data_IF_478129025865
#
_entry.id   IF_478129025865
#
_cell.length_a   1.000
_cell.length_b   1.000
_cell.length_c   1.000
_cell.angle_alpha   90.00
_cell.angle_beta   90.00
_cell.angle_gamma   90.00
#
_symmetry.space_group_name_H-M   'P 1'
#
loop_
_entity.id
_entity.type
_entity.pdbx_description
1 polymer ?
#
# COMPACT_ATOMS: atom_id res chain seq x y z
N UNK A 1 -3.37 0.88 -11.28
CA UNK A 1 -1.82 1.63 -11.93
C UNK A 1 -0.76 0.98 -11.62
N UNK A 2 0.56 0.97 -11.60
CA UNK A 2 1.34 0.37 -10.76
C UNK A 2 2.79 1.26 -11.18
N UNK A 3 3.56 2.27 -10.23
CA UNK A 3 4.34 3.24 -10.61
C UNK A 3 5.66 3.27 -9.82
N UNK A 4 6.20 4.39 -10.13
CA UNK A 4 7.14 4.71 -9.13
C UNK A 4 6.64 6.68 -8.93
N UNK A 5 7.04 6.73 -7.38
CA UNK A 5 6.64 7.93 -6.72
C UNK A 5 7.80 8.65 -6.45
N UNK A 6 8.97 7.86 -5.51
CA UNK A 6 10.34 8.49 -5.28
C UNK A 6 10.78 7.56 -5.26
N UNK A 7 12.11 8.01 -4.98
CA UNK A 7 13.50 7.31 -4.90
C UNK A 7 14.82 8.09 -3.79
N UNK A 8 15.48 7.60 -3.47
CA UNK A 8 16.94 7.91 -3.58
C UNK A 8 17.88 7.12 -3.81
N UNK A 9 18.78 8.07 -4.65
CA UNK A 9 20.12 6.98 -5.27
C UNK A 9 21.26 7.56 -4.57
N UNK A 10 22.29 6.57 -4.89
CA UNK A 10 23.51 7.32 -4.17
C UNK A 10 24.33 6.47 -5.14
N UNK A 11 25.77 7.32 -5.43
CA UNK A 11 26.91 6.85 -5.93
C UNK A 11 28.34 7.69 -5.10
N UNK A 12 29.22 6.81 -5.05
CA UNK A 12 30.80 7.20 -4.74
C UNK A 12 31.28 8.22 -5.89
N UNK A 13 32.32 8.65 -5.76
CA UNK A 13 33.10 9.45 -6.49
C UNK A 13 34.26 9.60 -5.80
N UNK A 14 35.43 10.11 -7.01
CA UNK A 14 37.29 10.08 -6.86
C UNK A 14 36.84 11.98 -7.15
N UNK A 15 36.18 12.24 -6.28
CA UNK A 15 36.20 14.10 -5.88
C UNK A 15 36.22 14.66 -4.95
N UNK A 16 36.96 15.64 -4.08
CA UNK A 16 36.45 16.30 -3.21
C UNK A 16 35.10 16.60 -2.56
N UNK A 17 34.68 16.68 -1.62
CA UNK A 17 33.43 17.20 -1.29
C UNK A 17 33.15 18.52 -1.00
N UNK A 18 34.24 19.10 -0.73
CA UNK A 18 33.94 20.79 -1.38
C UNK A 18 33.79 21.11 -2.33
N UNK A 19 34.37 20.69 -3.50
CA UNK A 19 34.32 20.88 -4.78
C UNK A 19 32.37 20.66 -5.26
N UNK A 20 32.14 19.20 -5.02
CA UNK A 20 30.50 18.93 -5.12
C UNK A 20 29.71 20.39 -4.02
N UNK A 21 30.56 20.54 -2.72
CA UNK A 21 29.24 21.45 -2.53
C UNK A 21 29.30 22.68 -2.90
N UNK A 22 30.26 23.11 -3.66
CA UNK A 22 30.29 24.20 -4.39
C UNK A 22 29.71 24.53 -5.69
N UNK A 23 29.64 23.20 -6.34
CA UNK A 23 28.64 22.61 -7.40
C UNK A 23 27.46 22.92 -7.26
N UNK A 24 26.90 22.31 -6.06
CA UNK A 24 25.80 22.34 -5.46
C UNK A 24 25.02 23.61 -5.57
N UNK A 25 25.74 24.99 -4.69
CA UNK A 25 25.24 26.10 -4.90
C UNK A 25 25.31 26.90 -6.02
N UNK A 26 26.19 27.09 -6.96
CA UNK A 26 26.47 27.22 -8.32
C UNK A 26 25.51 27.02 -9.40
N UNK A 27 25.13 25.43 -8.98
CA UNK A 27 23.84 24.76 -10.47
C UNK A 27 22.80 25.22 -9.65
N UNK A 28 22.25 25.22 -8.28
CA UNK A 28 20.75 25.54 -7.89
C UNK A 28 20.93 26.50 -7.02
N UNK A 29 19.19 27.22 -8.01
CA UNK A 29 18.95 29.37 -7.01
C UNK A 29 18.85 29.02 -5.69
N UNK A 30 18.25 27.57 -5.42
CA UNK A 30 17.17 27.42 -3.81
C UNK A 30 17.96 26.34 -2.97
N UNK A 31 18.85 26.46 -2.69
CA UNK A 31 19.79 25.53 -2.27
C UNK A 31 19.50 25.94 -0.53
N UNK A 32 18.74 25.35 0.62
CA UNK A 32 18.60 25.56 2.00
C UNK A 32 19.92 24.83 2.63
N UNK A 33 20.87 25.04 3.38
CA UNK A 33 21.32 23.81 4.23
C UNK A 33 21.02 23.48 5.36
N UNK A 34 20.45 22.11 5.70
CA UNK A 34 20.29 21.57 6.44
C UNK A 34 21.85 21.07 7.69
N UNK A 35 20.90 21.46 9.00
CA UNK A 35 22.47 21.19 9.76
C UNK A 35 22.79 19.68 9.54
N UNK A 36 25.06 20.04 9.81
CA UNK A 36 25.65 19.39 9.73
C UNK A 36 25.59 17.99 10.40
N UNK A 37 25.25 16.93 10.35
CA UNK A 37 25.63 15.37 11.15
C UNK A 37 26.77 14.87 10.56
N UNK A 38 27.90 15.15 11.70
CA UNK A 38 29.72 14.50 11.67
C UNK A 38 29.79 15.36 10.03
N UNK A 39 30.52 13.79 8.73
CA UNK A 39 30.86 14.20 7.86
C UNK A 39 30.18 14.58 6.64
N UNK A 40 28.58 14.41 6.88
CA UNK A 40 27.48 14.44 5.91
C UNK A 40 27.23 15.73 6.03
N UNK A 41 26.76 16.88 5.02
CA UNK A 41 26.29 17.94 4.49
C UNK A 41 24.83 17.63 4.15
N UNK A 42 23.72 18.53 4.19
CA UNK A 42 22.09 17.80 3.95
C UNK A 42 21.94 19.50 3.14
N UNK A 43 21.25 19.45 1.84
CA UNK A 43 20.87 20.37 0.94
C UNK A 43 19.76 20.62 0.83
N UNK A 44 18.56 21.03 0.86
CA UNK A 44 17.20 20.42 0.80
C UNK A 44 17.25 21.55 -0.61
N UNK A 45 16.65 21.34 -1.41
CA UNK A 45 16.56 21.34 -3.29
C UNK A 45 14.85 21.26 -3.43
N UNK A 46 14.49 22.23 -3.74
CA UNK A 46 13.05 22.86 -4.15
C UNK A 46 12.87 22.71 -5.43
N UNK A 47 13.94 22.66 -6.62
CA UNK A 47 14.42 22.24 -7.91
C UNK A 47 14.15 21.22 -8.91
N UNK A 48 14.00 20.83 -9.67
CA UNK A 48 14.05 19.83 -10.55
C UNK A 48 13.38 18.27 -10.19
N UNK A 49 12.77 18.63 -9.46
CA UNK A 49 12.22 17.19 -8.66
C UNK A 49 12.84 16.60 -7.95
N UNK A 50 14.20 17.42 -7.14
CA UNK A 50 14.83 16.90 -6.51
C UNK A 50 14.17 17.31 -5.02
N UNK A 51 14.13 16.59 -3.82
CA UNK A 51 13.89 17.32 -2.22
C UNK A 51 15.44 17.52 -1.96
N UNK A 52 15.92 16.76 -1.95
CA UNK A 52 17.28 16.71 -0.60
C UNK A 52 18.52 16.02 -1.70
N UNK A 53 19.66 16.80 -1.11
CA UNK A 53 21.31 16.08 -1.33
C UNK A 53 22.06 16.08 -0.77
N UNK A 54 22.87 15.02 -0.48
CA UNK A 54 23.56 14.72 0.75
C UNK A 54 24.61 14.51 0.42
N UNK A 55 26.07 15.03 0.67
CA UNK A 55 27.64 15.09 0.33
C UNK A 55 28.35 14.17 1.81
N UNK A 56 28.56 13.70 1.28
CA UNK A 56 29.22 13.09 2.51
C UNK A 56 31.10 12.24 2.26
N UNK A 57 31.60 13.05 2.72
CA UNK A 57 33.13 12.77 2.95
C UNK A 57 33.33 11.57 3.31
N UNK A 58 34.33 10.86 2.65
CA UNK A 58 34.94 9.32 2.82
C UNK A 58 36.58 9.24 2.57
N UNK A 59 37.47 8.73 3.26
CA UNK A 59 38.66 8.33 3.37
C UNK A 59 39.19 8.94 1.96
N UNK A 60 40.13 9.10 1.68
CA UNK A 60 41.11 9.50 0.17
C UNK A 60 40.57 9.96 -0.77
N UNK A 61 40.06 10.99 -0.19
CA UNK A 61 39.43 12.10 -1.35
C UNK A 61 38.24 12.16 -1.75
N UNK A 62 37.50 10.64 -1.41
CA UNK A 62 36.05 9.93 -2.03
C UNK A 62 35.05 10.79 -1.40
N UNK A 63 34.12 11.00 -2.30
CA UNK A 63 33.05 11.74 -1.95
C UNK A 63 31.44 10.50 -2.06
N UNK A 64 30.62 10.64 -1.23
CA UNK A 64 29.32 9.75 -1.71
C UNK A 64 28.31 10.71 -1.46
N UNK A 65 28.03 10.82 -2.95
CA UNK A 65 26.41 11.98 -2.91
C UNK A 65 25.60 10.45 -2.94
N UNK A 66 24.52 11.57 -2.37
CA UNK A 66 22.69 11.20 -1.76
C UNK A 66 22.06 11.37 -2.97
N UNK A 67 20.77 11.59 -3.64
CA UNK A 67 19.90 12.46 -3.87
C UNK A 67 18.56 11.65 -4.10
N UNK A 68 17.58 13.14 -3.10
CA UNK A 68 16.25 12.02 -2.94
C UNK A 68 15.95 12.54 -4.05
N UNK A 69 14.98 12.14 -4.84
CA UNK A 69 13.82 12.93 -6.11
C UNK A 69 12.90 12.31 -6.31
N UNK A 70 11.74 12.93 -6.56
CA UNK A 70 10.14 12.51 -7.27
C UNK A 70 9.91 11.85 -8.39
N UNK A 71 10.20 10.61 -8.91
CA UNK A 71 9.49 10.00 -10.38
C UNK A 71 8.34 10.98 -10.59
N UNK A 72 7.12 11.14 -9.73
CA UNK A 72 6.02 11.43 -9.91
C UNK A 72 5.88 13.03 -10.41
N UNK A 73 6.92 13.89 -10.07
CA UNK A 73 7.02 15.00 -10.45
C UNK A 73 7.60 15.07 -11.09
N UNK A 74 8.30 14.44 -12.34
CA UNK A 74 9.25 14.38 -13.31
C UNK A 74 8.87 14.71 -14.78
N UNK A 75 7.14 14.24 -14.89
CA UNK A 75 6.13 14.53 -15.97
C UNK A 75 5.73 15.10 -15.58
N UNK A 76 4.54 15.68 -14.25
CA UNK A 76 3.62 16.59 -13.70
C UNK A 76 4.32 17.21 -12.42
N UNK A 77 3.87 18.36 -12.37
CA UNK A 77 4.20 18.96 -11.34
C UNK A 77 3.67 18.91 -9.94
N UNK A 78 3.05 18.00 -9.68
CA UNK A 78 2.27 16.84 -8.50
C UNK A 78 2.15 15.60 -8.42
N UNK A 79 2.72 15.21 -6.73
CA UNK A 79 2.94 13.96 -7.41
C UNK A 79 1.36 12.85 -6.76
N UNK A 80 0.57 13.63 -7.65
CA UNK A 80 -0.68 12.81 -7.67
C UNK A 80 -1.18 11.49 -8.26
N UNK A 81 0.03 11.12 -9.11
CA UNK A 81 0.04 9.63 -9.87
C UNK A 81 1.49 10.08 -10.40
N UNK A 82 1.57 8.71 -10.42
CA UNK A 82 2.90 7.42 -9.99
C UNK A 82 3.39 7.64 -11.22
N UNK A 83 4.57 7.55 -11.34
CA UNK A 83 5.13 7.40 -13.00
C UNK A 83 5.11 6.16 -13.40
N UNK A 84 4.50 5.86 -14.39
CA UNK A 84 4.10 4.35 -15.24
C UNK A 84 4.20 3.78 -16.22
N UNK A 85 6.00 5.16 -17.31
CA UNK A 85 6.19 4.42 -17.86
C UNK A 85 7.94 4.33 -17.89
N UNK A 86 8.61 3.35 -18.55
CA UNK A 86 9.86 2.86 -18.17
C UNK A 86 10.55 3.68 -18.82
N UNK A 87 10.61 4.58 -20.21
CA UNK A 87 11.01 5.20 -21.01
C UNK A 87 11.18 6.70 -19.80
N UNK A 88 9.91 7.01 -19.80
CA UNK A 88 9.90 8.49 -18.65
C UNK A 88 10.73 7.71 -17.48
N UNK A 89 10.94 6.74 -16.96
CA UNK A 89 11.57 6.61 -15.67
C UNK A 89 13.39 6.76 -15.93
N UNK A 90 13.64 5.94 -16.85
CA UNK A 90 15.16 6.15 -17.51
C UNK A 90 15.62 7.72 -17.82
N UNK A 91 14.58 8.39 -18.32
CA UNK A 91 14.76 9.84 -18.83
C UNK A 91 15.16 10.62 -17.17
N UNK A 92 14.24 10.25 -16.02
CA UNK A 92 14.35 11.06 -15.06
C UNK A 92 15.28 10.48 -14.35
N UNK A 93 15.93 9.34 -14.27
CA UNK A 93 17.32 8.38 -14.01
C UNK A 93 18.43 9.28 -14.73
N UNK A 94 18.09 9.14 -16.01
CA UNK A 94 19.61 10.35 -16.60
C UNK A 94 19.73 11.52 -16.44
N UNK A 95 18.49 12.49 -16.17
CA UNK A 95 18.72 14.18 -15.66
C UNK A 95 19.31 14.15 -14.37
N UNK A 96 18.84 12.74 -13.57
CA UNK A 96 20.05 12.82 -11.59
C UNK A 96 21.45 12.27 -12.19
N UNK A 97 21.85 11.78 -13.33
CA UNK A 97 23.52 11.36 -13.42
C UNK A 97 23.64 12.79 -14.23
N UNK A 98 23.40 13.55 -15.38
CA UNK A 98 23.36 14.89 -15.31
C UNK A 98 23.47 15.83 -14.10
N UNK A 99 22.46 15.73 -13.62
CA UNK A 99 22.89 16.90 -12.55
C UNK A 99 24.39 16.18 -11.57
N UNK A 100 24.52 15.14 -11.11
CA UNK A 100 25.86 14.44 -10.51
C UNK A 100 26.81 15.17 -11.38
N UNK A 101 27.04 15.02 -12.48
CA UNK A 101 27.87 15.18 -13.51
C UNK A 101 28.17 16.53 -13.53
N UNK A 102 27.05 17.59 -13.57
CA UNK A 102 27.33 18.97 -13.61
C UNK A 102 28.15 19.58 -12.13
N UNK A 103 27.16 19.25 -11.00
CA UNK A 103 27.36 19.38 -9.57
C UNK A 103 28.76 18.97 -9.28
N UNK A 104 29.26 17.53 -9.66
CA UNK A 104 31.12 16.92 -9.39
C UNK A 104 31.56 17.16 -10.33
N UNK A 105 31.99 17.56 -11.33
CA UNK A 105 33.10 17.66 -12.56
C UNK A 105 33.07 15.80 -12.82
N UNK A 106 32.12 14.80 -12.59
CA UNK A 106 32.43 13.75 -12.99
C UNK A 106 31.88 13.29 -14.04
N UNK A 107 32.34 12.06 -14.85
CA UNK A 107 31.49 11.39 -15.78
C UNK A 107 31.19 9.86 -15.08
N UNK A 108 30.04 10.36 -14.63
CA UNK A 108 29.16 8.47 -13.93
C UNK A 108 27.86 8.51 -15.24
N UNK A 109 27.67 7.37 -15.24
CA UNK A 109 26.45 6.92 -16.39
C UNK A 109 24.95 5.97 -14.87
N UNK A 110 23.96 6.09 -15.57
CA UNK A 110 23.11 5.40 -14.85
C UNK A 110 23.28 3.85 -14.44
N UNK A 111 24.19 3.38 -15.10
CA UNK A 111 24.98 2.21 -14.65
C UNK A 111 25.77 2.37 -12.91
N UNK A 112 26.36 3.49 -12.56
CA UNK A 112 26.55 3.93 -11.35
C UNK A 112 25.68 4.28 -10.02
N UNK A 113 24.87 4.37 -10.81
CA UNK A 113 23.69 4.97 -9.63
C UNK A 113 23.41 3.53 -8.31
N UNK A 114 23.14 3.78 -7.38
CA UNK A 114 22.49 2.42 -6.70
C UNK A 114 21.23 2.99 -6.06
N UNK A 115 20.37 2.30 -6.06
CA UNK A 115 19.11 2.47 -5.00
C UNK A 115 19.56 2.84 -3.19
N UNK A 116 19.15 3.93 -2.48
CA UNK A 116 19.16 3.75 -1.32
C UNK A 116 18.00 3.22 -1.13
N UNK A 117 16.65 3.62 -1.58
CA UNK A 117 15.70 3.16 -0.78
C UNK A 117 14.26 3.73 -2.60
N UNK A 118 13.12 3.03 -2.90
CA UNK A 118 12.26 3.10 -3.29
C UNK A 118 11.13 3.09 -3.27
N UNK A 119 10.29 4.03 -3.48
CA UNK A 119 8.84 3.97 -3.27
C UNK A 119 8.45 3.38 -4.34
N UNK A 120 7.21 2.41 -4.38
CA UNK A 120 6.55 1.64 -5.28
C UNK A 120 5.00 2.09 -5.33
N UNK A 121 4.12 2.70 -6.17
CA UNK A 121 2.76 2.61 -5.98
C UNK A 121 2.19 2.02 -6.77
N UNK A 122 0.96 1.60 -6.23
CA UNK A 122 -0.33 0.95 -6.85
C UNK A 122 -1.33 1.68 -6.49
N UNK A 123 -1.81 2.34 -7.56
CA UNK A 123 -3.31 3.46 -7.25
C UNK A 123 -4.12 3.16 -8.12
N UNK A 124 -5.69 2.73 -7.86
CA UNK A 124 -6.83 3.14 -8.79
C UNK A 124 -7.54 4.30 -8.06
N UNK A 125 -7.93 4.41 -9.36
CA UNK A 125 -9.85 5.51 -8.93
C UNK A 125 -10.86 4.64 -8.34
N UNK A 126 -11.25 5.14 -7.08
CA UNK A 126 -12.09 4.53 -6.63
C UNK A 126 -13.80 5.16 -6.40
N UNK A 127 -14.92 4.89 -6.89
CA UNK A 127 -15.84 5.59 -6.83
C UNK A 127 -16.38 6.48 -5.55
N UNK A 128 -16.11 5.65 -4.80
CA UNK A 128 -15.77 6.29 -3.16
C UNK A 128 -15.14 5.35 -2.34
N UNK A 129 -14.56 6.15 -1.44
CA UNK A 129 -13.90 5.89 -0.74
C UNK A 129 -14.38 4.71 0.64
N UNK A 130 -15.34 5.00 0.69
CA UNK A 130 -16.38 4.23 1.96
C UNK A 130 -16.68 2.89 1.26
N UNK A 131 -16.91 2.31 -0.46
CA UNK A 131 -16.75 1.65 -0.60
C UNK A 131 -15.80 0.59 -0.52
N UNK A 132 -14.33 0.91 -0.27
CA UNK A 132 -13.90 0.50 0.21
C UNK A 132 -12.72 0.13 1.62
N UNK A 133 -13.38 1.21 2.72
CA UNK A 133 -13.14 1.34 3.60
C UNK A 133 -13.32 -0.11 4.81
N UNK A 134 -13.99 -1.08 4.13
CA UNK A 134 -14.52 -2.55 4.84
C UNK A 134 -13.14 -3.41 4.32
N UNK A 135 -12.96 -2.91 2.80
CA UNK A 135 -11.58 -4.07 2.34
C UNK A 135 -10.63 -3.18 2.80
N UNK A 136 -10.21 -2.36 3.02
CA UNK A 136 -8.77 -1.54 3.98
C UNK A 136 -8.62 -2.30 5.04
N UNK A 137 -10.05 -2.26 6.19
CA UNK A 137 -10.06 -3.10 7.52
C UNK A 137 -10.00 -4.28 7.57
N UNK A 138 -10.69 -5.05 6.28
CA UNK A 138 -9.76 -6.60 6.49
C UNK A 138 -8.73 -7.07 6.05
N UNK A 139 -8.08 -6.04 5.24
CA UNK A 139 -6.68 -5.75 5.09
C UNK A 139 -6.12 -5.72 6.06
N UNK A 140 -6.49 -4.74 7.13
CA UNK A 140 -5.09 -4.50 8.15
C UNK A 140 -5.53 -5.64 9.31
N UNK A 141 -6.70 -5.96 9.12
CA UNK A 141 -7.16 -7.32 10.19
C UNK A 141 -5.79 -8.48 9.99
N UNK A 142 -6.09 -8.61 8.79
CA UNK A 142 -5.03 -10.22 7.88
C UNK A 142 -4.25 -9.85 8.01
N UNK A 143 -3.23 -8.50 7.70
CA UNK A 143 -1.46 -8.64 8.34
C UNK A 143 -1.60 -8.05 9.88
N UNK A 144 -2.20 -7.43 10.70
CA UNK A 144 -2.26 -6.70 11.99
C UNK A 144 -2.06 -8.18 12.31
N UNK A 145 -2.64 -9.75 12.34
CA UNK A 145 -2.25 -10.49 13.40
C UNK A 145 -1.00 -11.25 12.74
N UNK A 146 -0.78 -11.14 11.50
CA UNK A 146 0.73 -12.48 11.24
C UNK A 146 1.83 -11.19 11.00
N UNK A 147 1.89 -10.03 11.46
CA UNK A 147 3.16 -9.44 11.04
C UNK A 147 3.15 -8.90 13.07
N UNK A 148 4.37 -9.36 13.41
CA UNK A 148 4.88 -8.96 14.38
C UNK A 148 5.48 -7.79 15.24
N UNK A 149 5.97 -6.47 14.07
CA UNK A 149 6.59 -6.08 14.10
C UNK A 149 6.01 -4.17 13.80
N UNK A 150 4.66 -4.05 14.72
CA UNK A 150 4.20 -2.73 13.88
C UNK A 150 5.10 -2.21 15.38
N UNK A 151 5.50 -0.58 14.34
CA UNK A 151 5.03 0.78 14.61
C UNK A 151 3.97 1.14 14.70
N UNK A 152 3.59 1.56 16.02
CA UNK A 152 2.07 2.59 16.07
C UNK A 152 1.87 2.65 14.86
N UNK A 153 0.68 2.01 14.76
CA UNK A 153 -0.29 2.75 13.54
C UNK A 153 -0.53 4.06 13.62
N UNK A 154 -0.38 4.60 12.62
CA UNK A 154 -1.02 5.86 13.09
C UNK A 154 -2.19 5.88 12.01
N UNK A 155 -3.17 5.50 12.40
CA UNK A 155 -4.46 5.61 12.10
C UNK A 155 -4.95 7.55 11.66
N UNK A 156 -5.03 7.77 10.63
CA UNK A 156 -5.36 9.15 10.07
C UNK A 156 -6.90 9.24 10.18
N UNK A 157 -7.64 9.83 11.53
CA UNK A 157 -8.83 9.79 11.60
C UNK A 157 -9.35 10.78 10.77
N UNK A 158 -10.93 10.53 10.21
CA UNK A 158 -11.37 11.71 9.20
C UNK A 158 -12.55 11.76 10.17
N UNK A 159 -13.45 12.63 10.42
CA UNK A 159 -15.60 12.96 10.51
C UNK A 159 -15.32 13.52 8.96
N UNK A 160 -16.43 12.13 8.42
CA UNK A 160 -16.94 12.77 7.17
C UNK A 160 -18.57 12.69 7.36
N UNK A 161 -18.80 13.80 7.62
CA UNK A 161 -20.55 13.82 7.66
C UNK A 161 -20.86 13.61 9.70
N UNK A 162 -20.43 13.93 10.35
CA UNK A 162 -20.95 14.20 11.76
C UNK A 162 -20.64 13.80 12.89
N UNK A 163 -20.87 12.03 12.62
CA UNK A 163 -20.96 11.33 13.80
C UNK A 163 -19.80 10.14 13.24
N UNK A 164 -19.01 9.65 12.36
CA UNK A 164 -18.32 8.77 11.73
C UNK A 164 -16.72 8.79 11.88
N UNK A 165 -15.84 8.53 12.74
CA UNK A 165 -14.46 8.48 12.04
C UNK A 165 -13.99 7.16 11.12
N UNK A 166 -13.11 7.80 10.16
CA UNK A 166 -12.41 6.58 9.37
C UNK A 166 -11.54 6.59 9.24
N UNK A 167 -10.84 5.33 9.06
CA UNK A 167 -9.79 5.19 8.95
C UNK A 167 -9.50 5.58 7.45
N UNK A 168 -8.86 6.67 7.30
CA UNK A 168 -8.02 7.22 5.92
C UNK A 168 -7.03 6.52 5.36
N UNK A 169 -6.36 5.48 6.07
CA UNK A 169 -5.09 4.98 6.01
C UNK A 169 -4.52 4.44 7.13
N UNK A 170 -3.05 3.56 6.40
CA UNK A 170 -2.29 2.28 7.80
C UNK A 170 -0.99 2.28 7.30
N UNK A 171 -0.21 2.00 8.43
CA UNK A 171 1.36 1.71 7.54
C UNK A 171 1.45 0.43 8.33
N UNK A 172 1.88 -0.40 7.50
CA UNK A 172 2.85 -1.46 8.03
C UNK A 172 4.07 -1.54 7.98
N UNK A 173 4.95 -2.07 8.67
CA UNK A 173 6.08 -3.11 8.50
C UNK A 173 5.89 -3.90 8.20
N UNK A 174 6.19 -4.69 7.03
CA UNK A 174 6.20 -5.76 6.47
C UNK A 174 7.55 -6.52 6.81
N UNK A 175 8.72 -5.82 6.57
CA UNK A 175 10.46 -6.86 6.87
C UNK A 175 10.88 -5.34 7.38
N UNK A 176 12.04 -5.58 7.94
CA UNK A 176 13.34 -4.44 8.40
C UNK A 176 13.35 -3.37 6.65
N UNK A 177 13.25 -2.37 6.71
CA UNK A 177 13.43 -1.78 5.46
C UNK A 177 12.43 -1.84 4.84
N UNK A 178 11.59 -2.71 4.64
CA UNK A 178 10.00 -2.76 4.15
C UNK A 178 8.77 -2.42 4.51
N UNK A 179 8.22 -0.98 4.37
CA UNK A 179 7.08 -0.57 4.76
C UNK A 179 6.25 -0.06 3.46
N UNK A 180 4.77 -0.83 4.28
CA UNK A 180 3.65 -0.25 3.12
C UNK A 180 2.64 0.47 3.95
N UNK A 181 2.10 1.26 3.08
CA UNK A 181 1.25 2.31 3.06
C UNK A 181 0.15 2.01 2.24
N UNK A 182 -1.01 2.05 2.74
CA UNK A 182 -2.59 2.19 2.00
C UNK A 182 -2.95 3.17 2.33
N UNK A 183 -3.72 3.83 1.73
CA UNK A 183 -4.72 5.23 1.92
C UNK A 183 -5.33 5.76 1.21
N UNK A 184 -5.84 7.13 1.47
CA UNK A 184 -6.49 7.89 0.54
C UNK A 184 -5.76 8.82 0.17
N UNK A 185 -5.32 8.88 -1.09
CA UNK A 185 -4.28 10.01 -1.90
C UNK A 185 -5.61 11.32 -2.23
N UNK A 186 -6.47 11.12 -2.90
CA UNK A 186 -7.30 12.21 -2.43
C UNK A 186 -7.56 13.00 -1.30
N UNK A 187 -7.45 12.26 -0.37
CA UNK A 187 -7.99 13.24 0.98
C UNK A 187 -6.42 13.82 1.25
N UNK A 188 -5.16 13.17 0.94
CA UNK A 188 -4.30 14.01 1.24
C UNK A 188 -3.96 15.17 0.44
N UNK A 189 -4.32 15.26 -0.61
CA UNK A 189 -4.25 16.16 -1.64
C UNK A 189 -5.05 17.16 -1.17
N UNK A 190 -6.41 16.95 -1.06
CA UNK A 190 -7.44 18.06 -0.31
C UNK A 190 -6.86 18.82 0.28
N UNK A 191 -6.52 17.59 1.94
CA UNK A 191 -5.95 18.36 2.88
C UNK A 191 -4.52 19.59 2.65
N UNK A 192 -3.85 19.26 1.95
CA UNK A 192 -2.92 20.03 1.39
C UNK A 192 -3.15 21.37 0.29
N UNK A 193 -4.24 21.27 -0.64
CA UNK A 193 -4.91 21.83 -0.75
C UNK A 193 -6.79 22.28 -1.15
N UNK A 194 -6.49 22.95 -0.11
CA UNK A 194 -8.08 23.45 0.48
C UNK A 194 -8.50 24.13 -0.62
N UNK A 195 -9.84 23.85 -1.14
CA UNK A 195 -10.65 24.28 -2.24
C UNK A 195 -10.69 22.98 -3.53
N UNK A 196 -9.43 22.39 -4.14
CA UNK A 196 -9.76 21.69 -4.51
C UNK A 196 -10.34 20.27 -4.30
N UNK A 197 -11.51 19.67 -4.72
CA UNK A 197 -12.13 18.77 -4.77
C UNK A 197 -11.89 17.42 -5.88
N UNK A 198 -10.44 16.51 -5.24
CA UNK A 198 -10.42 15.60 -5.99
C UNK A 198 -11.42 14.00 -6.38
N UNK A 199 -11.30 13.68 -7.44
CA UNK A 199 -12.01 11.82 -7.29
C UNK A 199 -11.29 11.36 -6.30
N UNK A 200 -12.00 10.34 -5.67
CA UNK A 200 -11.47 9.33 -4.53
C UNK A 200 -10.67 8.20 -5.49
N UNK A 201 -8.95 8.59 -4.69
CA UNK A 201 -8.19 7.59 -5.62
C UNK A 201 -7.59 6.86 -4.28
N UNK A 202 -7.61 5.70 -4.07
CA UNK A 202 -7.04 4.25 -3.35
C UNK A 202 -5.35 4.67 -3.81
N UNK A 203 -4.46 4.84 -2.63
CA UNK A 203 -2.64 4.37 -3.27
C UNK A 203 -2.40 3.44 -2.24
N UNK A 204 -1.27 2.27 -2.63
CA UNK A 204 -1.20 1.35 -2.09
C UNK A 204 0.45 1.47 -2.22
N UNK A 205 1.10 2.18 -1.40
CA UNK A 205 2.85 2.82 -1.46
C UNK A 205 3.38 1.71 -0.69
N UNK A 206 4.73 1.09 -1.04
CA UNK A 206 5.60 0.62 -0.90
C UNK A 206 6.84 0.76 -1.15
N UNK A 207 7.71 1.30 0.21
CA UNK A 207 8.55 2.07 0.46
C UNK A 207 10.08 0.86 0.74
N UNK A 208 10.80 0.65 0.00
CA UNK A 208 11.82 -0.37 0.18
C UNK A 208 13.14 -0.40 0.16
N UNK A 209 13.72 -0.33 1.25
CA UNK A 209 15.15 0.19 1.29
C UNK A 209 16.06 -0.32 0.60
N UNK A 210 17.28 -0.16 0.31
CA UNK A 210 18.63 -0.82 -0.14
C UNK A 210 18.68 -2.59 -0.06
N UNK A 211 18.42 -2.69 1.62
CA UNK A 211 18.59 -4.06 2.12
C UNK A 211 17.40 -5.13 1.55
N UNK A 212 16.39 -4.70 1.13
CA UNK A 212 15.07 -5.23 0.73
C UNK A 212 15.56 -5.85 -0.97
N UNK A 213 16.12 -4.40 -1.23
CA UNK A 213 16.08 -4.39 -3.33
C UNK A 213 17.54 -5.25 -3.40
N UNK A 214 18.42 -5.41 -2.15
CA UNK A 214 19.45 -6.46 -2.32
C UNK A 214 18.92 -8.05 -2.43
N UNK A 215 17.96 -7.87 -1.40
CA UNK A 215 16.95 -9.54 -1.53
C UNK A 215 16.79 -9.35 -3.09
N UNK A 216 16.55 -8.58 -3.98
CA UNK A 216 15.52 -8.86 -5.07
C UNK A 216 16.34 -8.59 -6.05
N UNK A 217 17.56 -8.20 -5.93
CA UNK A 217 18.61 -7.60 -6.84
C UNK A 217 20.12 -7.65 -6.17
N UNK A 218 20.81 -8.76 -6.46
CA UNK A 218 21.86 -8.09 -5.98
C UNK A 218 22.78 -7.39 -6.45
N UNK A 219 22.78 -6.45 -7.12
CA UNK A 219 23.53 -5.48 -7.55
C UNK A 219 23.26 -4.50 -7.29
N UNK A 220 22.26 -4.02 -6.77
CA UNK A 220 20.96 -2.71 -6.40
C UNK A 220 21.27 -1.48 -7.40
N UNK A 221 22.01 -2.01 -8.70
CA UNK A 221 22.43 -0.99 -9.53
C UNK A 221 20.61 -0.12 -10.00
N UNK A 222 20.06 0.85 -10.32
CA UNK A 222 19.30 1.70 -10.74
C UNK A 222 18.76 1.08 -12.22
N UNK A 223 19.69 0.67 -13.06
CA UNK A 223 19.27 -0.03 -14.60
C UNK A 223 18.86 -1.43 -14.75
N UNK A 224 18.92 -2.26 -13.24
CA UNK A 224 18.47 -3.28 -12.91
C UNK A 224 16.77 -3.31 -12.63
N UNK A 225 16.52 -2.24 -12.11
CA UNK A 225 15.03 -2.02 -11.94
C UNK A 225 14.42 -1.57 -12.94
N UNK A 226 13.51 -2.36 -13.43
CA UNK A 226 12.39 -2.10 -14.09
C UNK A 226 11.42 -2.06 -13.59
N UNK A 227 10.15 -1.40 -14.23
CA UNK A 227 8.98 -1.25 -13.86
C UNK A 227 8.56 -2.65 -13.43
N UNK A 228 8.36 -3.43 -14.63
CA UNK A 228 7.94 -4.41 -14.49
C UNK A 228 8.95 -5.76 -13.67
N UNK A 229 9.83 -5.39 -13.27
CA UNK A 229 10.79 -6.05 -12.29
C UNK A 229 10.06 -5.96 -11.00
N UNK A 230 10.09 -5.13 -10.88
CA UNK A 230 9.51 -4.18 -9.59
C UNK A 230 7.80 -4.80 -9.11
N UNK A 231 7.34 -5.01 -10.35
CA UNK A 231 5.87 -5.22 -10.41
C UNK A 231 5.91 -6.91 -10.20
N UNK A 232 6.48 -7.41 -10.84
CA UNK A 232 6.87 -9.19 -10.69
C UNK A 232 6.92 -9.38 -9.03
N UNK A 233 8.47 -8.69 -8.21
CA UNK A 233 8.70 -9.02 -7.04
C UNK A 233 7.85 -8.51 -6.50
N UNK A 234 6.83 -7.67 -6.16
CA UNK A 234 5.84 -7.02 -4.98
C UNK A 234 4.94 -8.33 -5.19
N UNK A 235 4.42 -8.78 -6.22
CA UNK A 235 3.41 -9.37 -6.70
C UNK A 235 3.53 -11.09 -6.25
N UNK A 236 5.46 -11.76 -5.96
CA UNK A 236 6.06 -12.76 -5.57
C UNK A 236 5.81 -12.76 -3.89
N UNK A 237 6.53 -11.45 -3.57
CA UNK A 237 6.86 -11.35 -2.17
C UNK A 237 5.13 -11.17 -1.03
N UNK A 238 4.28 -10.50 -2.10
CA UNK A 238 3.15 -10.09 -1.20
C UNK A 238 1.69 -11.01 -1.59
N UNK A 239 1.63 -11.34 -2.61
CA UNK A 239 0.87 -11.90 -3.10
C UNK A 239 0.74 -13.61 -2.08
N UNK A 240 1.56 -13.92 -2.17
CA UNK A 240 1.39 -15.47 -1.68
C UNK A 240 0.91 -15.56 -0.28
N UNK A 241 1.86 -14.37 0.82
CA UNK A 241 1.41 -14.39 2.02
C UNK A 241 -0.06 -13.55 2.56
N UNK A 242 -0.46 -12.92 1.20
CA UNK A 242 -2.01 -12.04 1.32
C UNK A 242 -2.94 -13.11 1.40
N UNK A 243 -3.01 -14.17 0.64
CA UNK A 243 -3.93 -14.86 0.08
C UNK A 243 -4.03 -15.81 1.40
N UNK A 244 -3.06 -16.41 1.92
CA UNK A 244 -3.03 -17.69 2.96
C UNK A 244 -3.32 -16.81 4.20
N UNK A 245 -3.11 -15.01 4.43
CA UNK A 245 -4.01 -14.50 5.48
C UNK A 245 -5.17 -14.29 5.27
N UNK A 246 -5.56 -14.22 4.34
CA UNK A 246 -7.45 -14.35 3.79
C UNK A 246 -7.93 -15.46 3.84
N UNK A 247 -7.19 -16.43 3.89
CA UNK A 247 -7.88 -17.93 3.50
C UNK A 247 -7.97 -18.42 4.86
N UNK A 248 -7.13 -17.97 6.07
CA UNK A 248 -7.38 -18.08 7.69
C UNK A 248 -7.79 -17.10 8.30
N UNK A 249 -8.16 -16.10 7.61
CA UNK A 249 -8.97 -14.63 8.26
C UNK A 249 -10.74 -15.63 8.21
N UNK A 250 -10.74 -16.08 6.96
CA UNK A 250 -12.01 -16.64 6.04
C UNK A 250 -12.68 -17.75 7.39
N UNK A 251 -11.65 -18.58 7.61
CA UNK A 251 -11.28 -20.09 7.94
C UNK A 251 -11.65 -19.61 9.87
N UNK A 252 -11.18 -18.98 10.37
CA UNK A 252 -11.47 -18.26 11.67
C UNK A 252 -12.88 -17.91 11.89
N UNK A 253 -13.33 -17.21 10.80
CA UNK A 253 -14.81 -16.64 10.71
C UNK A 253 -15.83 -17.59 10.48
N UNK A 254 -15.45 -18.67 10.27
CA UNK A 254 -16.50 -20.02 10.08
C UNK A 254 -16.67 -20.63 11.41
N UNK A 255 -14.92 -21.06 11.63
CA UNK A 255 -15.13 -21.53 13.13
C UNK A 255 -16.20 -20.77 14.29
N UNK A 256 -15.73 -19.37 14.63
CA UNK A 256 -16.38 -18.22 15.38
C UNK A 256 -18.16 -18.77 14.89
N UNK A 257 -18.21 -18.63 13.59
CA UNK A 257 -20.31 -18.93 13.34
C UNK A 257 -20.38 -20.50 13.50
N UNK A 258 -19.71 -21.58 13.33
CA UNK A 258 -19.97 -23.12 13.90
C UNK A 258 -19.85 -23.17 15.25
N UNK A 259 -19.71 -22.57 16.04
CA UNK A 259 -20.00 -22.48 16.83
C UNK A 259 -21.17 -21.60 17.93
N UNK A 260 -20.95 -20.27 17.58
CA UNK A 260 -21.98 -19.66 17.73
C UNK A 260 -23.38 -20.15 17.43
N UNK A 261 -23.69 -20.56 15.98
CA UNK A 261 -24.60 -21.44 15.73
C UNK A 261 -25.33 -22.75 16.33
N UNK A 262 -24.33 -23.39 16.80
CA UNK A 262 -24.29 -24.46 17.60
C UNK A 262 -25.63 -24.25 18.30
N UNK A 263 -25.76 -23.36 19.36
CA UNK A 263 -26.71 -23.22 20.40
C UNK A 263 -27.92 -21.82 20.00
N UNK A 264 -28.08 -21.86 18.61
CA UNK A 264 -28.33 -20.78 18.01
C UNK A 264 -29.96 -20.75 18.43
N UNK A 265 -30.96 -19.78 18.77
CA UNK A 265 -32.03 -19.59 18.64
C UNK A 265 -32.30 -18.27 17.66
N UNK A 266 -33.51 -18.09 16.97
CA UNK A 266 -33.97 -17.35 16.11
C UNK A 266 -33.83 -15.76 16.90
N UNK A 267 -33.87 -15.69 18.27
CA UNK A 267 -34.25 -14.46 19.13
C UNK A 267 -32.53 -13.95 18.66
N UNK A 268 -31.48 -14.87 18.55
CA UNK A 268 -30.15 -14.48 18.58
C UNK A 268 -29.07 -14.27 16.92
N UNK A 269 -30.09 -14.33 16.40
CA UNK A 269 -29.95 -14.02 15.00
C UNK A 269 -29.16 -12.75 14.97
N UNK A 270 -30.15 -12.05 15.24
CA UNK A 270 -30.50 -10.49 15.07
C UNK A 270 -29.00 -10.07 15.82
N UNK A 271 -28.72 -10.26 17.37
CA UNK A 271 -28.03 -10.21 18.12
C UNK A 271 -26.67 -10.69 17.29
N UNK A 272 -26.27 -11.89 16.91
CA UNK A 272 -25.06 -12.17 16.34
C UNK A 272 -24.70 -11.43 15.28
N UNK A 273 -25.88 -10.91 14.11
CA UNK A 273 -25.65 -9.85 13.06
C UNK A 273 -25.39 -8.50 13.55
N UNK A 274 -25.69 -8.10 14.64
CA UNK A 274 -25.83 -6.71 15.24
C UNK A 274 -24.42 -6.06 16.19
N UNK A 275 -23.29 -7.62 16.86
CA UNK A 275 -22.90 -7.62 18.10
C UNK A 275 -21.40 -8.33 17.33
N UNK A 276 -21.56 -9.06 16.64
CA UNK A 276 -20.20 -9.09 15.52
C UNK A 276 -19.81 -9.17 14.36
N UNK A 277 -20.12 -7.40 13.99
CA UNK A 277 -20.02 -6.93 12.72
C UNK A 277 -18.37 -6.84 12.44
N UNK A 278 -17.66 -7.33 13.22
CA UNK A 278 -15.97 -7.42 12.72
C UNK A 278 -15.91 -8.89 12.23
N UNK A 279 -16.68 -9.77 12.19
CA UNK A 279 -16.23 -11.08 11.24
C UNK A 279 -16.96 -10.87 9.61
N UNK A 280 -16.31 -11.52 9.25
CA UNK A 280 -16.84 -11.53 7.42
C UNK A 280 -18.15 -12.05 7.57
N UNK A 281 -19.44 -11.09 7.80
CA UNK A 281 -20.66 -11.85 7.85
C UNK A 281 -20.79 -11.98 6.02
N UNK A 282 -20.51 -12.74 5.17
CA UNK A 282 -20.84 -12.98 4.26
C UNK A 282 -21.85 -13.52 4.04
N UNK A 283 -23.07 -13.34 2.87
CA UNK A 283 -24.29 -14.49 2.95
C UNK A 283 -24.17 -15.65 2.34
N UNK A 284 -23.28 -16.04 1.98
CA UNK A 284 -22.52 -17.36 1.74
C UNK A 284 -21.63 -17.86 2.34
N UNK A 285 -21.15 -17.84 3.32
CA UNK A 285 -20.44 -17.96 4.41
C UNK A 285 -21.46 -18.77 5.64
N UNK A 286 -22.24 -17.72 5.88
CA UNK A 286 -23.53 -18.14 6.56
C UNK A 286 -24.31 -18.85 6.18
N UNK A 287 -24.76 -18.90 5.11
CA UNK A 287 -25.69 -20.33 4.10
C UNK A 287 -24.52 -21.70 4.69
N UNK A 288 -23.57 -21.48 4.19
CA UNK A 288 -22.36 -22.41 3.97
C UNK A 288 -22.98 -23.38 5.25
N UNK A 289 -22.14 -22.63 6.38
CA UNK A 289 -22.21 -23.09 8.09
C UNK A 289 -23.52 -23.34 8.55
N UNK A 290 -24.86 -22.34 7.89
CA UNK A 290 -26.29 -22.97 7.99
C UNK A 290 -26.33 -24.47 7.74
N UNK A 291 -25.95 -24.72 6.52
CA UNK A 291 -26.01 -25.98 5.72
C UNK A 291 -25.79 -27.28 6.34
N UNK A 292 -24.10 -27.02 6.89
CA UNK A 292 -23.28 -28.02 7.93
C UNK A 292 -24.30 -28.13 9.35
N UNK A 293 -25.44 -27.55 9.64
CA UNK A 293 -25.71 -27.92 10.88
C UNK A 293 -26.42 -29.22 10.80
N UNK A 294 -25.85 -30.34 10.99
CA UNK A 294 -26.59 -31.62 11.09
C UNK A 294 -27.93 -31.98 12.19
N UNK A 295 -28.18 -31.21 13.26
CA UNK A 295 -28.90 -31.41 14.10
C UNK A 295 -30.01 -30.78 13.58
N UNK A 296 -30.04 -30.26 12.79
CA UNK A 296 -31.25 -29.23 11.77
C UNK A 296 -31.88 -29.75 10.63
N UNK A 297 -33.22 -30.40 10.57
CA UNK A 297 -34.29 -30.50 9.30
C UNK A 297 -34.09 -29.32 8.49
N UNK A 298 -33.83 -29.94 7.10
CA UNK A 298 -34.03 -29.06 6.45
C UNK A 298 -35.04 -27.75 6.11
N UNK A 299 -36.06 -27.81 6.99
CA UNK A 299 -36.95 -26.62 7.21
C UNK A 299 -36.75 -25.96 7.64
N UNK A 300 -35.82 -26.51 8.59
CA UNK A 300 -35.34 -25.16 10.16
C UNK A 300 -34.36 -24.41 9.39
N UNK A 301 -33.16 -25.31 8.65
CA UNK A 301 -32.37 -24.79 7.69
C UNK A 301 -32.75 -23.65 6.86
N UNK A 302 -33.97 -24.14 6.19
CA UNK A 302 -34.35 -23.00 5.18
C UNK A 302 -34.68 -21.43 5.65
N UNK A 303 -35.17 -21.65 6.97
CA UNK A 303 -35.83 -20.88 7.86
C UNK A 303 -34.74 -19.58 8.45
N UNK A 304 -33.76 -20.74 8.95
CA UNK A 304 -32.04 -19.98 8.97
C UNK A 304 -32.07 -19.07 7.87
N UNK A 305 -31.44 -19.54 6.75
CA UNK A 305 -31.23 -18.89 5.78
C UNK A 305 -32.08 -17.72 5.59
N UNK A 306 -33.58 -17.57 5.57
CA UNK A 306 -34.28 -16.51 5.53
C UNK A 306 -34.22 -15.40 6.10
N UNK A 307 -34.32 -16.11 7.87
CA UNK A 307 -33.93 -14.74 8.62
C UNK A 307 -32.54 -14.36 8.66
N UNK A 308 -31.42 -15.15 8.45
CA UNK A 308 -30.35 -14.30 7.68
C UNK A 308 -30.28 -13.31 6.81
N UNK A 309 -30.73 -13.48 5.75
CA UNK A 309 -31.02 -12.42 4.68
C UNK A 309 -32.15 -11.60 4.99
N UNK A 310 -32.79 -11.74 5.62
CA UNK A 310 -33.60 -10.16 6.39
C UNK A 310 -32.89 -9.70 7.63
N UNK A 311 -32.30 -10.36 8.34
CA UNK A 311 -31.73 -9.68 9.22
C UNK A 311 -30.59 -8.56 8.48
N UNK A 312 -29.61 -9.62 7.67
CA UNK A 312 -28.80 -8.83 6.71
C UNK A 312 -29.46 -7.29 6.03
N UNK A 313 -30.49 -7.70 5.47
CA UNK A 313 -31.26 -6.32 4.70
C UNK A 313 -31.35 -5.56 5.80
N UNK A 314 -32.19 -5.54 7.09
CA UNK A 314 -32.43 -4.81 8.02
C UNK A 314 -31.33 -4.03 8.24
N UNK A 315 -30.09 -4.43 8.62
CA UNK A 315 -28.73 -3.85 8.56
C UNK A 315 -28.45 -3.08 7.99
N UNK A 316 -28.62 -3.26 6.34
CA UNK A 316 -27.90 -2.93 4.76
C UNK A 316 -28.87 -1.76 5.00
N UNK A 317 -30.14 -1.17 5.66
CA UNK A 317 -31.46 -0.09 5.62
C UNK A 317 -31.12 0.68 6.66
N UNK A 318 -30.56 0.50 7.88
CA UNK A 318 -30.21 1.37 8.91
C UNK A 318 -29.25 2.01 8.70
N UNK A 319 -28.37 2.53 7.80
CA UNK A 319 -27.48 3.33 7.55
C UNK A 319 -26.50 3.49 7.98
N UNK A 320 -25.77 2.56 8.84
CA UNK A 320 -24.06 2.13 9.29
C UNK A 320 -23.03 2.42 8.44
N UNK A 321 -22.27 2.86 8.27
CA UNK A 321 -21.28 2.61 6.94
C UNK A 321 -20.63 1.33 7.58
N UNK A 322 -20.69 0.77 8.45
CA UNK A 322 -19.79 -0.74 8.50
C UNK A 322 -21.19 -1.67 7.92
N UNK A 323 -21.88 -1.19 7.01
CA UNK A 323 -22.98 -2.61 6.93
C UNK A 323 -22.34 -2.86 5.17
N UNK A 324 -21.73 -2.38 4.94
CA UNK A 324 -21.50 -3.33 3.20
C UNK A 324 -20.46 -4.35 3.23
N UNK A 325 -20.37 -5.28 4.50
CA UNK A 325 -19.56 -6.11 5.08
C UNK A 325 -20.23 -7.45 4.02
N UNK A 326 -21.35 -7.76 3.19
CA UNK A 326 -21.67 -9.11 2.62
C UNK A 326 -21.36 -9.17 1.18
N UNK A 327 -20.35 -8.66 0.74
CA UNK A 327 -19.28 -8.69 -0.29
C UNK A 327 -17.75 -8.65 -0.36
N UNK A 328 -17.43 -8.55 0.77
CA UNK A 328 -16.08 -8.04 1.24
C UNK A 328 -15.06 -9.19 0.74
N UNK A 329 -15.43 -10.19 0.82
CA UNK A 329 -14.64 -11.35 0.14
C UNK A 329 -14.77 -11.27 -1.64
N UNK A 330 -15.22 -11.04 -1.81
CA UNK A 330 -15.48 -10.29 -3.53
C UNK A 330 -14.52 -9.18 -3.86
N UNK A 331 -14.78 -8.32 -2.67
CA UNK A 331 -14.69 -6.94 -3.23
C UNK A 331 -12.52 -7.00 -2.50
N UNK A 332 -12.34 -8.21 -1.88
CA UNK A 332 -11.27 -8.27 -1.35
C UNK A 332 -10.43 -9.18 -2.40
N UNK A 333 -11.30 -9.89 -3.30
CA UNK A 333 -10.58 -10.50 -4.47
C UNK A 333 -10.43 -9.12 -5.95
N UNK A 334 -11.42 -8.37 -5.76
CA UNK A 334 -11.25 -7.44 -6.65
C UNK A 334 -10.10 -6.84 -6.53
N UNK A 335 -10.06 -5.89 -5.04
CA UNK A 335 -9.19 -5.15 -4.57
C UNK A 335 -8.03 -5.60 -4.94
N UNK A 336 -7.37 -7.13 -4.89
CA UNK A 336 -6.27 -7.80 -5.24
C UNK A 336 -6.02 -8.11 -6.51
N UNK A 337 -6.47 -8.37 -7.47
CA UNK A 337 -6.88 -8.64 -8.75
C UNK A 337 -6.61 -7.32 -9.16
N UNK A 338 -7.41 -5.92 -9.03
CA UNK A 338 -7.25 -4.96 -9.79
C UNK A 338 -6.68 -4.18 -9.16
N UNK A 339 -5.64 -3.56 -7.79
CA UNK A 339 -5.01 -2.82 -7.27
C UNK A 339 -3.72 -3.43 -6.97
N UNK A 340 -3.28 -4.76 -6.62
CA UNK A 340 -2.58 -5.56 -6.09
C UNK A 340 -1.91 -6.10 -7.43
N UNK A 341 -2.96 -6.12 -8.36
CA UNK A 341 -2.25 -7.07 -9.64
C UNK A 341 -1.80 -8.26 -9.99
N UNK A 342 -2.63 -8.68 -8.79
CA UNK A 342 -2.14 -10.12 -8.68
C UNK A 342 -3.45 -11.19 -9.19
N UNK A 343 -3.05 -12.15 -10.15
CA UNK A 343 -3.84 -12.70 -10.26
C UNK A 343 -3.91 -14.09 -9.64
N UNK A 344 -5.02 -13.87 -8.57
CA UNK A 344 -5.55 -14.74 -7.06
C UNK A 344 -6.24 -15.57 -7.39
N UNK A 345 -6.51 -16.76 -7.11
CA UNK A 345 -7.92 -17.86 -6.84
C UNK A 345 -7.59 -18.08 -5.59
N UNK A 346 -8.70 -16.96 -4.54
CA UNK A 346 -8.25 -17.33 -3.17
C UNK A 346 -9.09 -18.46 -2.78
N UNK A 347 -8.09 -19.70 -2.53
CA UNK A 347 -8.63 -21.49 -2.47
C UNK A 347 -8.80 -21.08 -0.63
N UNK A 348 -10.19 -20.92 -0.05
CA UNK A 348 -10.34 -21.51 1.04
C UNK A 348 -10.81 -22.60 1.42
N UNK A 349 -10.86 -23.15 2.28
CA UNK A 349 -11.54 -24.84 2.42
C UNK A 349 -12.84 -24.74 1.98
N UNK A 350 -13.57 -24.01 1.59
CA UNK A 350 -14.49 -23.57 0.96
C UNK A 350 -15.16 -23.49 -0.40
N UNK A 351 -14.02 -23.13 -1.35
CA UNK A 351 -13.54 -23.09 -2.78
C UNK A 351 -14.25 -23.87 -3.49
N UNK A 352 -14.43 -25.41 -2.74
CA UNK A 352 -14.91 -26.77 -3.61
C UNK A 352 -16.52 -26.67 -3.67
N UNK A 353 -17.18 -25.52 -2.88
CA UNK A 353 -19.07 -25.47 -2.81
C UNK A 353 -19.18 -23.64 -2.89
N UNK A 354 -18.09 -22.77 -3.18
CA UNK A 354 -18.16 -21.62 -3.71
C UNK A 354 -17.64 -21.38 -5.16
N UNK A 355 -17.93 -21.95 -6.12
CA UNK A 355 -17.91 -21.55 -7.56
C UNK A 355 -18.10 -20.07 -7.90
N UNK A 356 -17.47 -19.93 -7.64
CA UNK A 356 -17.13 -17.99 -7.54
C UNK A 356 -17.22 -17.80 -8.96
N UNK A 357 -17.99 -17.40 -10.34
CA UNK A 357 -18.38 -17.36 -11.64
C UNK A 357 -17.89 -15.77 -11.28
N UNK A 358 -16.88 -15.33 -12.25
CA UNK A 358 -16.58 -13.99 -12.25
C UNK A 358 -17.04 -14.04 -14.12
N UNK A 359 -18.01 -13.05 -13.49
CA UNK A 359 -18.34 -12.57 -15.25
C UNK A 359 -17.83 -11.53 -15.78
#
# INVERSE_FOLDING_TARGET
>A
MLGLDRAAVWVDLEVDADLVIIGIKKYFKNVQPKKLSGRTQTFLISEKNINEIRVREKPLSKTMIKIDFSYSRYNKKDNLYPLTSEIAKVMAEEEIVDIINKISLSHITRGNLKYEYLEICIQENVKSFYDYHNVISLFYKSLSRNFKTFEKTRFENYDVAGDYFYSTGFIFQLDIGWKMRLYSKSHEHNKKHPGESLHPILRLEHRVTSGILKKWCSTKMVKDFTIEFLKNEIVKQMGHNLVIFLEQEIDRDIEFLEDKFKDFTSRTLRTLVRDYQEHILDEKIINYVVTKLSNKSYAQKKRYREKVKTALTEYQIRGSPRRNNFNNIKRLEFFIREILLIDIEVKCSYTEHLTFNII
#
